data_IF_723177167368
#
_entry.id   IF_723177167368
#
_cell.length_a   1.000
_cell.length_b   1.000
_cell.length_c   1.000
_cell.angle_alpha   90.00
_cell.angle_beta   90.00
_cell.angle_gamma   90.00
#
_symmetry.space_group_name_H-M   'P 1'
#
loop_
_entity.id
_entity.type
_entity.pdbx_description
1 polymer ?
#
# COMPACT_ATOMS: atom_id res chain seq x y z
N UNK A 1 -19.04 16.24 14.50
CA UNK A 1 -17.81 16.44 13.81
C UNK A 1 -18.46 16.32 12.16
N UNK A 2 -18.05 17.43 11.37
CA UNK A 2 -18.73 17.66 10.00
C UNK A 2 -18.22 16.42 9.32
N UNK A 3 -18.58 16.00 8.77
CA UNK A 3 -18.66 14.70 7.20
C UNK A 3 -17.60 15.41 6.33
N UNK A 4 -17.20 16.72 6.51
CA UNK A 4 -16.32 17.53 5.03
C UNK A 4 -14.83 17.45 5.60
N UNK A 5 -14.83 17.26 7.15
CA UNK A 5 -13.38 16.90 7.62
C UNK A 5 -12.37 15.41 7.76
N UNK A 6 -13.61 14.71 7.69
CA UNK A 6 -13.16 13.49 7.19
C UNK A 6 -12.67 13.04 5.99
N UNK A 7 -13.05 13.75 4.76
CA UNK A 7 -13.17 13.49 3.35
C UNK A 7 -11.78 14.25 2.69
N UNK A 8 -10.74 14.92 3.48
CA UNK A 8 -9.65 14.90 3.02
C UNK A 8 -8.55 15.10 3.88
N UNK A 9 -8.87 13.94 5.05
CA UNK A 9 -8.07 13.38 6.00
C UNK A 9 -7.21 12.06 5.39
N UNK A 10 -5.42 12.49 5.10
CA UNK A 10 -4.64 11.70 4.63
C UNK A 10 -3.81 11.19 5.50
N UNK A 11 -2.97 10.25 5.38
CA UNK A 11 -1.71 9.72 6.26
C UNK A 11 -1.17 9.01 5.29
N UNK A 12 -0.09 9.01 5.72
CA UNK A 12 1.16 8.44 4.12
C UNK A 12 2.04 7.94 5.38
N UNK A 13 2.49 6.96 5.33
CA UNK A 13 4.12 6.37 6.12
C UNK A 13 4.61 5.86 4.95
N UNK A 14 6.14 5.52 5.07
CA UNK A 14 7.05 5.31 4.77
C UNK A 14 7.75 3.96 5.51
N UNK A 15 7.98 3.21 5.12
CA UNK A 15 8.72 1.90 5.81
C UNK A 15 9.77 1.13 5.29
N UNK A 16 10.55 0.42 5.87
CA UNK A 16 11.75 0.07 5.16
C UNK A 16 12.18 -1.59 5.35
N UNK A 17 11.71 -2.31 4.70
CA UNK A 17 12.18 -3.76 5.14
C UNK A 17 13.17 -4.31 5.68
N UNK A 18 14.04 -4.56 6.87
CA UNK A 18 15.30 -5.02 6.99
C UNK A 18 15.96 -5.93 6.55
N UNK A 19 15.56 -7.04 5.50
CA UNK A 19 15.77 -7.97 5.68
C UNK A 19 15.70 -8.02 3.38
N UNK A 20 15.21 -7.27 2.86
CA UNK A 20 14.49 -7.01 1.94
C UNK A 20 14.22 -5.45 1.10
N UNK A 21 15.30 -4.82 1.53
CA UNK A 21 15.50 -3.51 1.47
C UNK A 21 15.55 -2.93 0.65
N UNK A 22 15.71 -3.69 -0.62
CA UNK A 22 15.79 -3.17 -2.02
C UNK A 22 14.31 -2.11 -2.56
N UNK A 23 13.24 -2.09 -1.81
CA UNK A 23 12.32 -1.10 -2.07
C UNK A 23 11.70 -1.21 -0.75
N UNK A 24 11.75 0.66 -0.78
CA UNK A 24 10.51 0.44 0.26
C UNK A 24 9.08 0.96 0.24
N UNK A 25 8.36 0.51 1.08
CA UNK A 25 6.78 0.90 1.51
C UNK A 25 6.38 2.19 1.53
N UNK A 26 5.44 2.22 0.73
CA UNK A 26 4.82 3.44 1.22
C UNK A 26 3.31 3.44 1.27
N UNK A 27 2.62 3.62 2.17
CA UNK A 27 1.39 3.52 2.47
C UNK A 27 0.31 4.82 2.74
N UNK A 28 -0.75 4.80 1.99
CA UNK A 28 -1.47 5.92 1.79
C UNK A 28 -2.54 5.39 2.01
N UNK A 29 -3.09 6.57 3.17
CA UNK A 29 -4.88 5.63 3.50
C UNK A 29 -5.33 7.54 3.40
N UNK A 30 -6.50 7.76 2.72
CA UNK A 30 -7.08 8.46 2.05
C UNK A 30 -8.46 8.28 1.32
N UNK A 31 -9.66 8.84 1.37
CA UNK A 31 -10.65 9.02 0.74
C UNK A 31 -10.94 10.10 -0.56
N UNK A 32 -9.31 10.53 -0.87
CA UNK A 32 -9.05 11.41 -1.80
C UNK A 32 -7.95 11.07 -2.79
N UNK A 33 -8.36 10.10 -3.54
CA UNK A 33 -7.34 9.40 -4.57
C UNK A 33 -6.42 10.32 -5.28
N UNK A 34 -6.80 11.65 -5.19
CA UNK A 34 -6.15 12.85 -5.51
C UNK A 34 -4.52 12.82 -4.64
N UNK A 35 -4.54 11.99 -3.45
CA UNK A 35 -3.38 12.13 -2.47
C UNK A 35 -2.14 11.28 -2.90
N UNK A 36 -2.40 10.19 -4.13
CA UNK A 36 -1.38 9.30 -4.46
C UNK A 36 -0.73 10.19 -5.88
N UNK A 37 -0.82 11.26 -6.25
CA UNK A 37 -0.39 12.01 -7.45
C UNK A 37 1.45 12.32 -6.95
N UNK A 38 1.17 12.85 -5.53
CA UNK A 38 2.62 12.68 -5.08
C UNK A 38 3.79 11.81 -5.11
N UNK A 39 3.12 10.32 -5.35
CA UNK A 39 3.90 9.21 -5.19
C UNK A 39 3.85 8.11 -6.44
N UNK A 40 3.02 8.29 -7.23
CA UNK A 40 2.96 7.88 -8.52
C UNK A 40 2.95 8.03 -9.72
N UNK A 41 3.56 7.92 -10.55
CA UNK A 41 3.53 8.19 -11.90
C UNK A 41 2.62 9.66 -12.56
N UNK A 42 2.49 10.29 -13.46
CA UNK A 42 1.94 11.13 -13.93
C UNK A 42 1.26 10.52 -14.81
N UNK A 43 1.76 9.51 -15.51
CA UNK A 43 0.98 9.17 -16.77
C UNK A 43 0.04 7.94 -16.46
N UNK A 44 -0.14 7.83 -15.14
CA UNK A 44 -1.55 6.34 -14.62
C UNK A 44 -2.77 7.77 -14.65
N UNK A 45 -3.48 6.83 -15.14
CA UNK A 45 -4.46 7.80 -14.76
C UNK A 45 -5.78 6.98 -14.00
N UNK A 46 -5.69 8.32 -12.58
CA UNK A 46 -6.34 7.33 -11.79
C UNK A 46 -8.18 6.91 -11.62
N UNK A 47 -8.44 7.93 -12.71
CA UNK A 47 -9.85 7.49 -12.85
C UNK A 47 -10.16 6.12 -13.66
N UNK A 48 -9.02 5.61 -13.59
CA UNK A 48 -9.69 3.76 -14.18
C UNK A 48 -9.76 3.33 -12.68
N UNK A 49 -9.42 3.55 -11.80
CA UNK A 49 -9.56 3.58 -10.32
C UNK A 49 -10.68 3.58 -9.56
N UNK A 50 -11.90 4.66 -9.71
CA UNK A 50 -13.16 5.10 -9.10
C UNK A 50 -13.74 4.51 -8.60
N UNK A 51 -13.77 3.06 -8.78
CA UNK A 51 -14.46 2.11 -7.19
C UNK A 51 -13.64 1.01 -6.62
N UNK A 52 -12.26 1.53 -6.35
CA UNK A 52 -11.35 0.52 -5.56
C UNK A 52 -11.04 1.03 -4.32
N UNK A 53 -11.44 0.00 -3.68
CA UNK A 53 -10.94 0.18 -2.02
C UNK A 53 -9.57 -0.17 -1.83
N UNK A 54 -8.30 -0.75 -2.48
CA UNK A 54 -7.16 -0.56 -2.31
C UNK A 54 -6.53 -1.09 -3.55
N UNK A 55 -5.60 -0.22 -3.78
CA UNK A 55 -4.78 -0.34 -4.56
C UNK A 55 -2.95 -0.50 -4.35
N UNK A 56 -2.13 -1.15 -5.53
CA UNK A 56 -0.49 -1.50 -5.04
C UNK A 56 0.20 -1.11 -6.77
N UNK A 57 0.76 0.05 -6.32
CA UNK A 57 1.60 0.14 -7.40
C UNK A 57 2.73 -0.19 -7.12
N UNK A 58 3.78 -1.39 -8.04
CA UNK A 58 5.01 -1.83 -7.68
C UNK A 58 6.00 -1.20 -8.30
N UNK A 59 6.25 -0.11 -8.98
CA UNK A 59 6.86 0.42 -9.40
C UNK A 59 6.95 2.01 -9.21
N UNK A 60 7.11 3.04 -8.19
CA UNK A 60 7.22 3.64 -7.55
C UNK A 60 8.75 4.19 -7.35
N UNK A 61 9.07 5.73 -7.77
CA UNK A 61 10.72 6.36 -7.68
C UNK A 61 10.15 7.42 -6.54
N UNK A 62 10.33 7.22 -4.98
CA UNK A 62 9.63 8.30 -4.16
C UNK A 62 11.74 8.64 -3.61
N UNK A 63 11.84 9.72 -3.67
CA UNK A 63 13.17 10.48 -2.90
C UNK A 63 13.90 9.40 -3.16
N UNK A 64 14.02 9.47 -5.16
CA UNK A 64 14.99 8.60 -5.95
C UNK A 64 15.67 7.06 -5.20
N UNK A 65 14.41 6.61 -4.29
CA UNK A 65 14.37 5.25 -3.75
C UNK A 65 13.19 5.09 -4.54
N UNK A 66 14.07 3.35 -5.10
CA UNK A 66 12.50 2.70 -5.69
C UNK A 66 11.78 2.21 -4.65
N UNK A 67 10.32 1.82 -4.79
CA UNK A 67 9.45 1.93 -3.65
C UNK A 67 7.63 1.00 -4.30
N UNK A 68 7.43 0.46 -3.80
CA UNK A 68 5.82 0.09 -4.14
C UNK A 68 4.81 0.99 -3.17
N UNK A 69 3.65 1.34 -3.60
CA UNK A 69 3.04 2.42 -2.95
C UNK A 69 1.41 1.42 -3.29
N UNK A 70 1.28 1.27 -1.63
CA UNK A 70 -0.17 0.99 -0.94
C UNK A 70 -0.84 2.00 -0.64
N UNK A 71 -2.42 1.74 -1.70
CA UNK A 71 -3.27 3.27 -1.08
C UNK A 71 -4.23 2.04 -0.74
N UNK A 72 -5.14 2.86 0.61
CA UNK A 72 -6.31 2.08 0.84
C UNK A 72 -6.94 3.63 0.82
N UNK A 73 -8.55 3.26 0.39
CA UNK A 73 -9.47 4.20 0.41
C UNK A 73 -10.78 3.45 1.66
N UNK A 74 -10.97 4.48 2.49
CA UNK A 74 -11.82 3.41 3.28
C UNK A 74 -13.07 3.73 2.81
N UNK A 75 -13.70 4.97 2.42
CA UNK A 75 -15.01 5.46 1.87
C UNK A 75 -16.03 4.02 0.96
N UNK A 76 -14.64 3.54 0.38
CA UNK A 76 -15.15 2.48 -0.72
C UNK A 76 -14.88 0.98 -0.21
N UNK A 77 -14.43 1.01 1.23
CA UNK A 77 -14.57 -0.46 1.50
C UNK A 77 -15.62 -1.53 1.35
N UNK A 78 -15.65 -2.38 0.63
CA UNK A 78 -17.17 -3.40 0.80
C UNK A 78 -17.02 -4.61 1.64
N UNK A 79 -15.35 -4.85 2.05
CA UNK A 79 -15.55 -5.83 2.55
C UNK A 79 -13.94 -5.18 4.05
N UNK A 80 -14.21 -5.89 4.97
CA UNK A 80 -13.05 -5.72 5.59
C UNK A 80 -12.14 -4.84 5.54
N UNK A 81 -11.25 -4.31 6.05
CA UNK A 81 -10.14 -3.56 6.45
C UNK A 81 -8.86 -4.69 6.22
N UNK A 82 -9.46 -5.82 7.01
CA UNK A 82 -8.14 -6.92 6.71
C UNK A 82 -7.99 -7.51 5.71
N UNK A 83 -9.07 -8.00 5.22
CA UNK A 83 -9.65 -8.49 3.45
C UNK A 83 -8.46 -7.06 2.80
N UNK A 84 -8.88 -6.16 2.72
CA UNK A 84 -8.32 -5.07 1.49
C UNK A 84 -6.88 -5.13 1.96
N UNK A 85 -6.77 -4.96 3.43
CA UNK A 85 -5.08 -5.16 3.57
C UNK A 85 -4.38 -6.17 3.15
N UNK A 86 -5.22 -7.27 3.84
CA UNK A 86 -3.51 -8.84 3.21
C UNK A 86 -3.84 -8.82 1.64
N UNK A 87 -5.01 -8.28 1.00
CA UNK A 87 -4.75 -8.31 -0.75
C UNK A 87 -4.07 -7.40 -1.61
N UNK A 88 -3.66 -6.34 -1.42
CA UNK A 88 -3.00 -5.25 -1.18
C UNK A 88 -1.45 -5.61 -0.79
N UNK A 89 -1.18 -6.35 0.37
CA UNK A 89 0.06 -6.79 1.09
C UNK A 89 0.84 -7.96 0.21
N UNK A 90 -0.13 -8.65 -0.32
CA UNK A 90 0.28 -9.59 -1.18
C UNK A 90 1.02 -9.00 -2.41
N UNK A 91 0.35 -7.90 -3.39
CA UNK A 91 1.15 -7.84 -4.17
C UNK A 91 2.03 -7.03 -4.09
N UNK A 92 2.54 -6.34 -3.01
CA UNK A 92 3.68 -5.83 -2.33
C UNK A 92 4.86 -6.64 -2.35
N UNK A 93 4.23 -7.37 -1.26
CA UNK A 93 5.59 -8.59 -1.41
C UNK A 93 5.82 -9.76 -2.47
N UNK A 94 4.72 -9.35 -3.43
CA UNK A 94 5.21 -10.24 -4.61
C UNK A 94 6.08 -9.20 -5.37
N UNK A 95 5.69 -7.95 -5.42
CA UNK A 95 6.78 -6.95 -6.48
C UNK A 95 7.86 -6.74 -5.71
N UNK A 96 8.33 -6.51 -4.32
CA UNK A 96 9.55 -6.91 -3.38
C UNK A 96 10.27 -7.99 -4.43
N UNK A 97 9.82 -9.30 -3.88
CA UNK A 97 10.36 -10.60 -3.69
C UNK A 97 10.64 -10.41 -5.15
N UNK A 98 9.98 -10.14 -6.28
CA UNK A 98 10.42 -10.06 -7.95
C UNK A 98 11.82 -9.65 -8.37
N UNK A 99 11.80 -8.49 -8.19
CA UNK A 99 12.79 -7.55 -8.06
C UNK A 99 14.35 -8.28 -6.97
N UNK A 100 13.92 -9.04 -6.15
CA UNK A 100 14.88 -10.06 -5.55
C UNK A 100 15.05 -10.96 -5.99
N UNK A 101 14.63 -11.38 -7.21
CA UNK A 101 14.47 -12.74 -8.14
C UNK A 101 14.13 -13.76 -7.30
N UNK A 102 13.24 -13.56 -6.63
CA UNK A 102 12.39 -14.77 -6.07
C UNK A 102 11.57 -14.89 -6.40
N UNK A 103 10.84 -16.28 -7.33
CA UNK A 103 9.15 -16.35 -7.39
C UNK A 103 8.83 -17.38 -6.27
N UNK A 104 7.12 -17.03 -6.36
CA UNK A 104 6.58 -17.88 -5.46
C UNK A 104 6.44 -19.50 -6.00
N UNK A 105 6.99 -20.30 -4.75
CA UNK A 105 6.78 -21.39 -5.36
C UNK A 105 6.88 -22.30 -4.04
N UNK A 106 6.89 -23.61 -3.61
CA UNK A 106 7.01 -24.23 -2.01
C UNK A 106 8.19 -23.98 -1.65
N UNK A 107 9.09 -23.53 -2.00
CA UNK A 107 10.61 -23.29 -1.59
C UNK A 107 10.87 -21.96 -1.04
N UNK A 108 10.35 -21.19 -1.26
CA UNK A 108 9.61 -19.75 -1.37
C UNK A 108 8.79 -19.04 -0.12
N UNK A 109 7.86 -20.38 -0.19
CA UNK A 109 6.53 -19.63 0.74
C UNK A 109 6.93 -19.41 2.08
N UNK A 110 7.92 -19.44 2.51
CA UNK A 110 8.21 -18.82 4.35
C UNK A 110 8.74 -17.41 3.57
N UNK A 111 9.45 -17.06 2.80
CA UNK A 111 9.52 -15.64 2.28
C UNK A 111 8.65 -15.11 1.78
N UNK A 112 7.56 -15.34 1.23
CA UNK A 112 6.49 -14.70 0.73
C UNK A 112 5.41 -14.45 2.40
N UNK A 113 5.07 -15.17 2.85
CA UNK A 113 4.23 -15.26 4.47
C UNK A 113 5.52 -14.36 5.19
N UNK A 114 6.29 -14.32 5.61
CA UNK A 114 6.90 -13.31 6.44
C UNK A 114 6.83 -11.67 5.88
N UNK A 115 7.19 -11.76 4.69
CA UNK A 115 7.12 -10.35 3.96
C UNK A 115 5.71 -10.02 4.00
N UNK A 116 4.69 -10.42 3.35
CA UNK A 116 3.24 -10.12 3.51
C UNK A 116 2.68 -9.77 5.25
N UNK A 117 3.27 -10.47 5.58
CA UNK A 117 3.00 -10.43 7.40
C UNK A 117 3.32 -9.09 7.82
N UNK A 118 4.62 -8.85 7.73
CA UNK A 118 5.42 -7.31 7.87
C UNK A 118 4.11 -6.71 7.25
N UNK A 119 4.37 -6.38 6.05
CA UNK A 119 3.45 -5.25 4.78
C UNK A 119 2.40 -5.22 5.53
N UNK A 120 1.79 -5.97 5.96
CA UNK A 120 0.16 -6.14 6.51
C UNK A 120 0.44 -5.40 7.53
N UNK A 121 1.05 -5.91 8.63
CA UNK A 121 1.09 -4.56 10.11
C UNK A 121 1.52 -3.38 9.55
N UNK A 122 2.61 -2.70 8.44
CA UNK A 122 2.28 -1.55 8.06
C UNK A 122 1.41 -0.97 7.80
N UNK A 123 0.37 -1.66 6.94
CA UNK A 123 -0.73 -0.74 6.19
C UNK A 123 -1.77 -0.84 7.46
N UNK A 124 -2.30 -2.15 8.33
CA UNK A 124 -2.99 -1.75 9.67
C UNK A 124 -2.60 -0.62 10.45
N UNK A 125 -1.12 -0.40 10.59
CA UNK A 125 -0.37 0.65 11.68
C UNK A 125 -0.92 2.01 11.07
N UNK A 126 -0.86 1.86 9.47
CA UNK A 126 -1.11 3.52 9.11
C UNK A 126 -2.83 3.55 9.08
N UNK A 127 -3.54 2.37 9.03
CA UNK A 127 -4.83 2.27 8.90
C UNK A 127 -5.24 3.47 10.18
N UNK A 128 -4.97 2.42 11.37
CA UNK A 128 -4.97 3.02 12.56
C UNK A 128 -4.76 4.25 13.24
N UNK A 129 -3.39 4.78 12.59
CA UNK A 129 -3.14 6.40 12.39
C UNK A 129 -4.41 7.58 11.77
N UNK A 130 -4.81 6.84 10.35
CA UNK A 130 -5.83 7.23 9.97
C UNK A 130 -7.33 7.87 10.99
N UNK A 131 -7.62 6.24 11.54
CA UNK A 131 -8.69 6.51 12.23
C UNK A 131 -8.95 7.33 13.39
N UNK A 132 -7.56 7.40 14.07
CA UNK A 132 -7.50 8.31 15.48
C UNK A 132 -7.62 9.75 15.11
N UNK A 133 -6.89 10.24 13.84
CA UNK A 133 -6.75 11.58 13.06
C UNK A 133 -8.01 12.11 13.10
#
# INVERSE_FOLDING_TARGET
MNNKTKKNKTITQVYTQPIYCIKQVIVVVSNDMNSLKKYIDKSIDLNRYTNADGLTFNNVTYKNKSSVCIYLRPSEFSDSVDNVAAHESFHAASAILDCAGVKLCSNSEEAFAYLVGWINECVMKTYYKWLKK
#
